data_IF_187172792009
#
_entry.id   IF_187172792009
#
_cell.length_a   1.000
_cell.length_b   1.000
_cell.length_c   1.000
_cell.angle_alpha   90.00
_cell.angle_beta   90.00
_cell.angle_gamma   90.00
#
_symmetry.space_group_name_H-M   'P 1'
#
loop_
_entity.id
_entity.type
_entity.pdbx_description
1 polymer ?
#
# COMPACT_ATOMS: atom_id res chain seq x y z
N UNK A 1 -0.27 9.47 -13.22
CA UNK A 1 -0.60 9.44 -12.03
C UNK A 1 -2.18 10.15 -11.56
N UNK A 2 -2.43 11.34 -12.42
CA UNK A 2 -3.59 11.55 -12.23
C UNK A 2 -4.74 10.71 -12.73
N UNK A 3 -4.86 10.45 -14.13
CA UNK A 3 -5.62 9.36 -14.44
C UNK A 3 -6.44 8.20 -13.78
N UNK A 4 -5.28 7.46 -13.06
CA UNK A 4 -5.73 6.26 -11.93
C UNK A 4 -6.55 6.90 -10.74
N UNK A 5 -6.30 7.89 -10.14
CA UNK A 5 -7.03 8.32 -8.76
C UNK A 5 -8.50 8.46 -10.03
N UNK A 6 -8.60 9.32 -10.71
CA UNK A 6 -9.66 10.05 -10.83
C UNK A 6 -10.48 8.94 -11.42
N UNK A 7 -10.19 8.18 -12.54
CA UNK A 7 -10.89 6.91 -13.29
C UNK A 7 -10.89 5.64 -11.95
N UNK A 8 -10.19 5.16 -11.23
CA UNK A 8 -10.08 4.18 -10.22
C UNK A 8 -10.29 3.98 -9.37
N UNK A 9 -9.68 5.16 -8.63
CA UNK A 9 -10.07 5.47 -7.02
C UNK A 9 -11.05 6.11 -7.00
N UNK A 10 -11.35 7.20 -7.36
CA UNK A 10 -12.80 7.99 -7.27
C UNK A 10 -14.06 7.14 -7.07
N UNK A 11 -14.31 6.14 -8.27
CA UNK A 11 -15.63 5.99 -8.27
C UNK A 11 -15.71 4.34 -7.11
N UNK A 12 -14.08 3.93 -6.76
CA UNK A 12 -14.33 2.67 -5.74
C UNK A 12 -14.36 3.05 -4.55
N UNK A 13 -14.23 4.50 -4.42
CA UNK A 13 -14.67 5.35 -2.83
C UNK A 13 -15.49 6.04 -2.60
N UNK A 14 -16.47 6.36 -3.75
CA UNK A 14 -17.40 7.40 -3.81
C UNK A 14 -18.45 7.12 -2.76
N UNK A 15 -18.57 5.89 -1.84
CA UNK A 15 -19.44 5.71 -0.99
C UNK A 15 -18.67 6.25 0.44
N UNK A 16 -17.46 6.12 0.60
CA UNK A 16 -17.10 5.98 1.95
C UNK A 16 -16.16 7.46 2.40
N UNK A 17 -17.01 8.29 3.06
CA UNK A 17 -16.07 9.17 3.85
C UNK A 17 -14.96 8.90 4.65
N UNK A 18 -13.80 9.44 4.31
CA UNK A 18 -13.04 8.69 4.73
C UNK A 18 -12.38 7.75 5.14
N UNK A 19 -10.90 7.33 5.82
CA UNK A 19 -10.55 6.12 5.55
C UNK A 19 -10.11 5.14 4.82
N UNK A 20 -9.61 6.09 3.56
CA UNK A 20 -9.33 5.44 2.19
C UNK A 20 -7.79 4.20 2.53
N UNK A 21 -7.01 4.38 3.64
CA UNK A 21 -5.86 3.85 3.91
C UNK A 21 -5.84 3.04 5.18
N UNK A 22 -5.39 2.16 5.34
CA UNK A 22 -5.05 0.92 6.31
C UNK A 22 -3.54 0.72 6.77
N UNK A 23 -3.16 1.33 7.58
CA UNK A 23 -1.51 0.92 8.24
C UNK A 23 -1.08 0.11 9.29
N UNK A 24 -0.41 -0.65 8.61
CA UNK A 24 0.06 -2.19 9.03
C UNK A 24 1.55 -2.35 9.98
N UNK A 25 1.83 -1.60 11.09
CA UNK A 25 3.02 -1.75 11.67
C UNK A 25 3.76 -3.01 11.42
N UNK A 26 4.98 -2.71 10.96
CA UNK A 26 5.95 -3.63 10.44
C UNK A 26 7.53 -3.79 11.21
N UNK A 27 7.41 -3.65 12.43
CA UNK A 27 8.99 -3.47 13.15
C UNK A 27 9.95 -2.19 12.91
N UNK A 28 11.08 -2.38 13.06
CA UNK A 28 12.00 -1.51 12.76
C UNK A 28 12.84 -1.94 12.04
N UNK A 29 13.47 -0.91 10.97
CA UNK A 29 14.16 -0.50 9.59
C UNK A 29 15.70 -1.28 10.64
N UNK A 30 16.45 -2.18 9.76
CA UNK A 30 17.63 -2.54 9.93
C UNK A 30 18.62 -1.55 9.87
N UNK A 31 19.48 -1.17 10.93
CA UNK A 31 20.67 -0.12 10.33
C UNK A 31 20.56 1.28 11.48
N UNK A 32 19.50 1.71 11.07
CA UNK A 32 18.45 2.65 11.85
C UNK A 32 17.82 2.60 12.87
N UNK A 33 16.83 1.69 12.75
CA UNK A 33 16.05 1.07 14.02
C UNK A 33 14.49 2.23 14.15
N UNK A 34 14.36 2.53 12.91
CA UNK A 34 13.31 3.49 12.37
C UNK A 34 11.78 2.12 12.33
N UNK A 35 10.96 2.81 13.35
CA UNK A 35 9.69 2.58 13.07
C UNK A 35 9.30 2.50 11.77
N UNK A 36 8.73 1.05 11.37
CA UNK A 36 8.35 0.56 9.61
C UNK A 36 6.52 0.78 9.90
N UNK A 37 5.91 0.93 8.74
CA UNK A 37 4.65 0.06 8.63
C UNK A 37 4.46 0.19 6.58
N UNK A 38 3.49 -0.68 6.61
CA UNK A 38 2.73 -1.04 5.52
C UNK A 38 1.95 0.24 5.68
N UNK A 39 1.78 0.62 4.20
CA UNK A 39 0.27 1.59 3.97
C UNK A 39 -0.61 0.82 2.84
N UNK A 40 -1.52 0.35 3.06
CA UNK A 40 -2.44 -0.21 1.51
C UNK A 40 -3.64 0.62 1.55
N UNK A 41 -4.24 0.45 0.17
CA UNK A 41 -5.85 1.05 -0.29
C UNK A 41 -6.25 -0.20 0.19
N UNK A 42 -8.00 1.16 1.14
CA UNK A 42 -8.75 -0.34 1.63
C UNK A 42 -9.65 -0.35 0.45
N UNK A 43 -10.17 -2.31 0.50
CA UNK A 43 -10.92 -2.36 -0.56
C UNK A 43 -10.14 -3.03 -1.40
N UNK A 44 -8.70 -3.25 -1.60
CA UNK A 44 -7.76 -3.63 -2.97
C UNK A 44 -8.64 -5.23 -3.14
N UNK A 45 -8.83 -5.34 -4.59
CA UNK A 45 -8.96 -6.83 -4.76
C UNK A 45 -8.07 -7.63 -4.36
N UNK A 46 -8.12 -8.84 -3.66
CA UNK A 46 -7.33 -9.82 -3.41
C UNK A 46 -6.21 -10.36 -4.64
N UNK A 47 -5.94 -10.06 -5.87
CA UNK A 47 -5.80 -10.60 -6.46
C UNK A 47 -4.63 -9.57 -7.72
N UNK A 48 -4.71 -8.50 -6.43
CA UNK A 48 -3.66 -7.45 -7.27
C UNK A 48 -2.12 -8.21 -7.61
N UNK A 49 -1.58 -8.05 -8.80
CA UNK A 49 -0.45 -8.69 -9.01
C UNK A 49 0.50 -8.09 -8.27
N UNK A 50 1.20 -8.94 -7.69
CA UNK A 50 2.24 -8.88 -6.55
C UNK A 50 3.30 -8.81 -7.51
N UNK A 51 4.11 -7.85 -8.21
CA UNK A 51 5.07 -7.38 -8.31
C UNK A 51 6.06 -7.52 -7.33
N UNK A 52 6.95 -9.11 -7.51
CA UNK A 52 7.74 -9.65 -6.29
C UNK A 52 9.08 -8.21 -6.25
N UNK A 53 8.83 -7.72 -5.54
CA UNK A 53 10.11 -6.94 -5.15
C UNK A 53 10.86 -8.21 -5.27
N UNK A 54 12.35 -8.19 -6.31
CA UNK A 54 13.52 -8.90 -5.79
C UNK A 54 14.00 -8.43 -4.72
N UNK A 55 13.88 -9.75 -3.65
CA UNK A 55 14.78 -9.65 -2.51
C UNK A 55 16.07 -9.64 -2.61
N UNK A 56 16.95 -8.84 -2.84
CA UNK A 56 18.36 -8.88 -3.32
C UNK A 56 19.13 -9.53 -1.91
N UNK A 57 18.87 -10.79 -1.77
CA UNK A 57 19.65 -11.31 -1.03
C UNK A 57 21.10 -11.29 -1.67
N UNK A 58 22.03 -10.73 -0.91
CA UNK A 58 23.56 -10.44 -1.73
C UNK A 58 24.10 -11.45 0.03
N UNK A 59 24.67 -12.12 -0.70
CA UNK A 59 25.92 -12.65 0.44
C UNK A 59 26.39 -11.46 1.54
#
# INVERSE_FOLDING_TARGET
>A
MVVKVFDELGPRFQTRPGGYLRILKCGFRPGDNAPMAFVELLDRPEGGEVVEGEVAEQA
#
